data_IF_177816108825
#
_entry.id   IF_177816108825
#
_cell.length_a   1.000
_cell.length_b   1.000
_cell.length_c   1.000
_cell.angle_alpha   90.00
_cell.angle_beta   90.00
_cell.angle_gamma   90.00
#
_symmetry.space_group_name_H-M   'P 1'
#
loop_
_entity.id
_entity.type
_entity.pdbx_description
1 polymer ?
#
# COMPACT_ATOMS: atom_id res chain seq x y z
N UNK A 1 -72.34 -19.20 -23.82
CA UNK A 1 -72.32 -20.15 -23.35
C UNK A 1 -71.30 -20.82 -22.68
N UNK A 2 -70.47 -20.80 -21.83
CA UNK A 2 -69.96 -21.95 -20.44
C UNK A 2 -69.04 -21.03 -20.08
N UNK A 3 -68.98 -20.69 -18.28
CA UNK A 3 -68.63 -20.24 -17.41
C UNK A 3 -67.46 -21.68 -16.79
N UNK A 4 -66.42 -20.73 -15.96
CA UNK A 4 -65.86 -21.69 -14.96
C UNK A 4 -64.42 -22.00 -15.26
N UNK A 5 -63.10 -22.11 -14.87
CA UNK A 5 -62.88 -21.87 -13.22
C UNK A 5 -61.76 -21.02 -13.03
N UNK A 6 -61.49 -20.55 -11.80
CA UNK A 6 -60.68 -19.66 -11.04
C UNK A 6 -59.92 -21.05 -10.49
N UNK A 7 -58.38 -20.85 -10.18
CA UNK A 7 -58.51 -21.51 -9.00
C UNK A 7 -56.19 -20.62 -8.70
N UNK A 8 -56.10 -20.03 -8.05
CA UNK A 8 -54.93 -19.04 -7.43
C UNK A 8 -54.28 -19.72 -6.60
N UNK A 9 -52.81 -19.56 -7.23
CA UNK A 9 -51.62 -20.16 -5.92
C UNK A 9 -51.33 -18.70 -5.70
N UNK A 10 -51.09 -18.29 -4.31
CA UNK A 10 -49.75 -17.13 -3.66
C UNK A 10 -49.27 -18.01 -3.15
N UNK A 11 -48.00 -18.14 -3.77
CA UNK A 11 -46.66 -18.27 -3.06
C UNK A 11 -45.68 -17.21 -2.12
N UNK A 12 -47.02 -16.88 -0.69
CA UNK A 12 -46.01 -16.16 0.37
C UNK A 12 -44.99 -16.62 0.56
N UNK A 13 -43.89 -15.90 0.20
CA UNK A 13 -42.21 -15.80 0.60
C UNK A 13 -42.13 -15.79 1.99
N UNK A 14 -42.00 -16.94 3.00
CA UNK A 14 -41.61 -16.42 4.09
C UNK A 14 -39.81 -16.51 3.95
N UNK A 15 -39.41 -15.11 3.91
CA UNK A 15 -37.26 -14.80 4.55
C UNK A 15 -37.94 -14.95 6.08
N UNK A 16 -37.77 -16.27 6.17
CA UNK A 16 -37.46 -16.66 7.88
C UNK A 16 -35.69 -16.70 7.89
N UNK A 17 -35.22 -15.68 8.61
CA UNK A 17 -33.66 -15.20 8.76
C UNK A 17 -33.25 -16.70 9.67
N UNK A 18 -32.54 -17.25 8.52
CA UNK A 18 -31.64 -17.94 9.13
C UNK A 18 -30.49 -17.33 9.83
N UNK A 19 -30.33 -17.30 11.04
CA UNK A 19 -29.21 -17.22 11.68
C UNK A 19 -28.59 -18.57 12.05
N UNK A 20 -28.19 -19.19 11.10
CA UNK A 20 -27.49 -20.67 11.35
C UNK A 20 -26.75 -20.31 12.82
N UNK A 21 -26.87 -21.11 13.55
CA UNK A 21 -25.86 -21.81 14.51
C UNK A 21 -24.00 -22.49 14.09
N UNK A 22 -23.41 -21.72 14.10
CA UNK A 22 -22.23 -22.28 13.51
C UNK A 22 -22.04 -22.98 14.77
N UNK A 23 -21.90 -24.23 14.49
CA UNK A 23 -20.94 -25.74 15.01
C UNK A 23 -19.74 -25.26 15.46
N UNK A 24 -19.08 -25.50 16.80
CA UNK A 24 -17.61 -25.45 17.15
C UNK A 24 -16.80 -26.06 16.04
N UNK A 25 -16.20 -26.07 14.93
CA UNK A 25 -16.16 -27.09 14.16
C UNK A 25 -14.45 -26.49 13.64
N UNK A 26 -14.09 -27.31 13.28
CA UNK A 26 -12.41 -26.78 12.50
C UNK A 26 -13.11 -25.61 11.20
N UNK A 27 -13.01 -24.54 11.33
CA UNK A 27 -13.23 -23.22 10.68
C UNK A 27 -11.55 -23.44 9.76
N UNK A 28 -12.50 -23.75 8.04
CA UNK A 28 -10.62 -23.46 7.56
C UNK A 28 -10.38 -22.18 7.59
N UNK A 29 -8.79 -22.26 7.55
CA UNK A 29 -8.33 -20.83 8.34
C UNK A 29 -8.41 -20.12 7.08
N UNK A 30 -9.26 -18.92 7.80
CA UNK A 30 -9.51 -18.20 7.43
C UNK A 30 -8.00 -17.72 6.13
N UNK A 31 -8.97 -17.35 4.56
CA UNK A 31 -7.91 -16.94 3.68
C UNK A 31 -6.51 -16.25 3.90
N UNK A 32 -5.72 -16.27 3.52
CA UNK A 32 -4.47 -15.55 4.19
C UNK A 32 -4.75 -14.26 3.77
N UNK A 33 -4.78 -12.93 4.35
CA UNK A 33 -5.05 -11.51 4.27
C UNK A 33 -4.09 -11.18 2.74
N UNK A 34 -4.36 -11.45 1.85
CA UNK A 34 -4.03 -10.52 0.57
C UNK A 34 -4.06 -8.96 0.81
N UNK A 35 -2.86 -8.40 1.40
CA UNK A 35 -2.24 -7.14 1.19
C UNK A 35 -2.11 -7.14 0.06
N UNK A 36 -2.09 -5.63 -0.78
CA UNK A 36 -1.86 -5.26 -1.54
C UNK A 36 -0.09 -4.36 -0.83
N UNK A 37 1.24 -4.64 -2.10
CA UNK A 37 2.23 -4.41 -1.75
C UNK A 37 2.62 -3.68 -2.83
N UNK A 38 3.69 -2.72 -2.69
CA UNK A 38 4.81 -2.89 -3.84
C UNK A 38 6.11 -2.89 -2.74
N UNK A 39 7.09 -3.53 -3.42
CA UNK A 39 8.42 -3.40 -3.15
C UNK A 39 9.85 -3.37 -4.19
N UNK A 40 10.11 -2.21 -4.05
CA UNK A 40 11.29 -2.10 -4.84
C UNK A 40 12.63 -2.12 -3.84
N UNK A 41 13.54 -1.80 -5.05
CA UNK A 41 14.84 -1.46 -4.81
C UNK A 41 15.55 -0.56 -5.29
N UNK A 42 15.80 0.20 -4.83
CA UNK A 42 17.26 1.59 -5.07
C UNK A 42 18.35 1.71 -4.84
N UNK A 43 19.20 1.42 -5.75
CA UNK A 43 20.85 1.84 -5.53
C UNK A 43 20.93 3.22 -6.01
N UNK A 44 21.73 3.58 -5.14
CA UNK A 44 22.18 5.39 -5.28
C UNK A 44 24.28 5.35 -5.10
N UNK A 45 24.22 6.12 -5.76
CA UNK A 45 25.52 6.41 -5.20
C UNK A 45 26.29 7.25 -3.86
N UNK A 46 25.28 7.70 -3.47
CA UNK A 46 25.09 8.53 -2.30
C UNK A 46 25.63 7.36 -0.88
N UNK A 47 26.00 7.56 -0.05
CA UNK A 47 26.21 7.17 1.12
C UNK A 47 24.68 7.22 1.79
N UNK A 48 24.83 5.55 2.62
CA UNK A 48 23.28 5.86 3.32
C UNK A 48 23.04 6.46 4.73
N UNK A 49 23.71 7.14 5.29
CA UNK A 49 23.63 8.18 6.17
C UNK A 49 22.63 9.37 5.33
N UNK A 50 23.69 9.90 4.53
CA UNK A 50 22.66 11.01 3.55
C UNK A 50 21.47 10.33 3.34
N UNK A 51 21.17 9.36 2.70
CA UNK A 51 20.02 8.87 2.04
C UNK A 51 18.78 8.98 3.31
N UNK A 52 19.05 8.01 4.39
CA UNK A 52 18.57 7.81 5.82
C UNK A 52 18.27 9.31 6.25
N UNK A 53 18.77 10.52 5.97
CA UNK A 53 18.77 11.45 6.43
C UNK A 53 17.65 12.48 5.86
N UNK A 54 17.71 11.95 4.06
CA UNK A 54 16.75 12.90 2.89
C UNK A 54 15.74 12.08 3.35
N UNK A 55 15.49 10.91 3.30
CA UNK A 55 14.03 10.07 3.22
C UNK A 55 13.41 10.52 4.38
N UNK A 56 13.97 10.87 5.53
CA UNK A 56 13.69 10.91 7.03
C UNK A 56 13.09 12.50 6.68
N UNK A 57 13.49 13.29 6.17
CA UNK A 57 13.33 14.89 6.54
C UNK A 57 12.44 15.19 5.48
N UNK A 58 12.11 14.44 4.16
CA UNK A 58 10.84 14.86 3.64
C UNK A 58 9.72 13.75 3.90
N UNK A 59 9.71 12.93 5.00
CA UNK A 59 8.74 12.18 5.56
C UNK A 59 7.67 12.86 6.68
N UNK A 60 9.06 13.68 7.17
CA UNK A 60 8.84 14.95 7.91
C UNK A 60 7.86 15.80 7.41
N UNK A 61 8.52 16.25 6.15
CA UNK A 61 7.90 17.04 5.26
C UNK A 61 6.57 17.38 4.68
N UNK A 62 5.74 15.80 4.71
CA UNK A 62 4.77 15.03 4.81
C UNK A 62 3.95 15.08 5.69
N UNK A 63 4.67 15.26 6.59
CA UNK A 63 3.72 15.18 8.05
C UNK A 63 2.72 16.58 8.03
N UNK A 64 1.42 15.73 8.53
CA UNK A 64 0.64 16.42 8.62
C UNK A 64 0.34 17.51 10.14
N UNK A 65 1.49 17.47 11.17
CA UNK A 65 1.54 18.44 12.16
C UNK A 65 2.16 19.87 11.43
N UNK A 66 2.91 19.61 10.17
CA UNK A 66 3.72 21.06 9.98
C UNK A 66 3.16 21.50 8.79
N UNK A 67 2.23 21.66 8.67
CA UNK A 67 1.38 22.59 7.20
C UNK A 67 1.88 22.32 6.11
N UNK A 68 1.78 21.42 5.44
CA UNK A 68 1.88 20.47 4.28
C UNK A 68 1.10 20.87 3.20
N UNK A 69 1.22 20.61 1.69
CA UNK A 69 0.56 20.61 0.80
C UNK A 69 0.12 18.82 0.79
N UNK A 70 0.93 18.04 1.23
CA UNK A 70 0.99 16.52 0.84
C UNK A 70 0.94 16.21 2.26
N UNK A 71 0.03 15.82 3.31
CA UNK A 71 0.04 15.92 4.44
C UNK A 71 -0.44 14.37 4.82
N UNK A 72 -0.44 13.21 3.89
CA UNK A 72 -0.58 11.99 4.25
C UNK A 72 0.56 10.70 5.48
N UNK A 73 1.55 11.50 5.29
CA UNK A 73 2.55 10.92 5.93
C UNK A 73 2.82 10.78 7.81
N UNK A 74 3.31 9.66 7.84
CA UNK A 74 3.38 9.73 9.53
C UNK A 74 4.33 8.80 10.36
N UNK A 75 5.70 9.86 10.34
CA UNK A 75 6.67 8.59 10.74
C UNK A 75 6.27 7.80 12.15
N UNK A 76 6.63 6.54 12.12
CA UNK A 76 6.57 5.60 12.85
C UNK A 76 7.51 5.49 14.14
N UNK A 77 8.82 5.14 13.46
CA UNK A 77 10.02 4.58 13.81
C UNK A 77 11.43 5.02 13.41
N UNK A 78 12.55 5.57 13.62
CA UNK A 78 13.96 5.22 13.11
C UNK A 78 14.98 4.79 13.62
N UNK A 79 15.92 4.47 12.74
CA UNK A 79 17.10 3.59 13.16
C UNK A 79 18.32 4.09 12.54
N UNK A 80 19.68 3.82 12.66
CA UNK A 80 20.42 4.20 11.46
C UNK A 80 20.45 3.02 9.90
N UNK A 81 19.65 2.32 9.99
CA UNK A 81 19.45 1.34 8.64
C UNK A 81 18.35 1.03 8.34
N UNK A 82 17.29 1.98 9.54
CA UNK A 82 15.51 1.92 8.81
C UNK A 82 15.11 2.95 9.12
N UNK A 83 13.98 3.14 8.21
CA UNK A 83 12.83 4.16 8.16
C UNK A 83 11.23 3.41 8.62
N UNK A 84 10.49 3.69 9.41
CA UNK A 84 9.40 3.10 8.94
C UNK A 84 7.96 4.03 9.54
N UNK A 85 6.78 4.21 8.44
CA UNK A 85 6.26 5.46 8.62
C UNK A 85 4.77 4.99 7.75
N UNK A 86 3.88 5.46 8.48
CA UNK A 86 2.71 5.16 7.67
C UNK A 86 2.08 6.23 7.05
N UNK A 87 1.25 5.73 5.69
CA UNK A 87 0.59 6.62 4.61
C UNK A 87 -0.90 6.40 4.79
N UNK A 88 -1.52 7.50 4.68
CA UNK A 88 -3.09 7.17 5.09
C UNK A 88 -3.69 8.42 3.98
N UNK A 89 -4.51 7.72 3.42
CA UNK A 89 -5.39 8.54 2.41
C UNK A 89 -5.79 9.82 2.38
N UNK A 90 -6.10 10.42 1.82
CA UNK A 90 -7.10 12.02 1.89
C UNK A 90 -8.12 11.67 2.41
N UNK A 91 -8.93 10.47 2.52
CA UNK A 91 -10.51 10.30 3.03
C UNK A 91 -10.42 9.84 4.28
N UNK A 92 -8.93 9.36 4.53
CA UNK A 92 -8.48 8.03 6.06
C UNK A 92 -8.96 6.83 5.64
N UNK A 93 -9.54 6.34 4.56
CA UNK A 93 -10.30 5.17 4.04
C UNK A 93 -9.06 3.74 4.10
N UNK A 94 -8.21 4.80 3.33
CA UNK A 94 -6.51 3.21 3.76
C UNK A 94 -5.63 4.02 4.58
N UNK A 95 -5.15 2.85 5.11
CA UNK A 95 -3.86 3.06 5.42
C UNK A 95 -2.55 2.18 5.07
N UNK A 96 -1.73 2.81 4.91
CA UNK A 96 -0.28 1.28 3.99
C UNK A 96 0.82 2.18 5.23
N UNK A 97 1.56 0.97 5.27
CA UNK A 97 2.69 0.73 6.12
C UNK A 97 3.95 0.70 5.09
N UNK A 98 4.88 1.78 5.46
CA UNK A 98 6.15 2.39 4.75
C UNK A 98 7.20 1.67 5.46
N UNK A 99 8.09 0.90 4.74
CA UNK A 99 9.23 0.63 5.62
C UNK A 99 10.72 1.01 4.34
N UNK A 100 11.76 1.51 5.06
CA UNK A 100 12.99 1.90 4.26
C UNK A 100 13.96 0.79 4.88
N UNK A 101 15.09 0.29 4.26
CA UNK A 101 16.17 -0.41 4.58
C UNK A 101 17.36 -0.09 3.99
N UNK A 102 17.97 0.48 4.65
CA UNK A 102 19.66 0.68 4.05
C UNK A 102 20.62 -0.14 4.25
N UNK A 103 21.22 -0.04 3.24
CA UNK A 103 22.47 -0.99 3.24
C UNK A 103 24.08 -0.26 2.56
N UNK A 104 25.16 -0.33 2.87
CA UNK A 104 25.75 0.19 2.02
C UNK A 104 26.33 -1.07 0.96
N UNK A 105 26.73 -0.11 -0.12
CA UNK A 105 27.56 -1.21 -1.25
C UNK A 105 28.75 -1.15 -1.39
N UNK A 106 29.50 -2.27 -1.46
CA UNK A 106 30.84 -2.24 -1.33
C UNK A 106 31.28 -1.96 -2.71
N UNK A 107 30.95 -2.01 -3.34
CA UNK A 107 31.77 -1.52 -4.62
C UNK A 107 31.72 0.44 -5.00
N UNK A 108 30.95 1.23 -4.54
CA UNK A 108 30.58 2.33 -5.02
C UNK A 108 30.75 3.66 -3.73
N UNK A 109 30.92 3.51 -2.53
CA UNK A 109 30.54 4.16 -1.06
C UNK A 109 28.87 4.19 -1.00
N UNK A 110 28.74 3.20 -2.01
CA UNK A 110 26.75 3.75 -2.20
C UNK A 110 26.02 3.26 -1.34
N UNK A 111 24.41 3.17 -1.39
CA UNK A 111 23.41 2.53 -0.93
C UNK A 111 22.67 2.15 -1.47
N UNK A 112 22.14 0.61 -0.74
CA UNK A 112 21.03 0.00 -1.48
C UNK A 112 19.68 0.36 -0.35
N UNK A 113 19.14 0.86 -0.69
CA UNK A 113 17.43 1.14 -0.34
C UNK A 113 16.70 0.11 -0.67
N UNK A 114 15.90 -0.59 0.37
CA UNK A 114 15.09 -1.83 -0.10
C UNK A 114 13.67 -1.21 0.50
N UNK A 115 12.73 -0.20 -0.16
CA UNK A 115 11.64 0.33 0.15
C UNK A 115 10.44 -0.24 -0.36
N UNK A 116 9.62 -0.76 0.74
CA UNK A 116 8.30 -1.66 0.84
C UNK A 116 7.18 -0.80 1.29
N UNK A 117 6.01 -0.69 0.50
CA UNK A 117 4.67 -0.13 1.13
C UNK A 117 3.68 -1.26 1.04
N UNK A 118 2.73 -1.65 1.83
CA UNK A 118 1.58 -2.76 1.94
C UNK A 118 0.66 -1.74 2.49
N UNK A 119 -0.78 -2.24 2.23
CA UNK A 119 -1.92 -1.76 2.59
C UNK A 119 -2.30 -2.75 3.94
N UNK A 120 -2.56 -2.19 4.82
CA UNK A 120 -3.11 -2.50 6.10
C UNK A 120 -4.31 -3.38 5.82
N UNK A 121 -5.87 -2.70 5.39
CA UNK A 121 -6.74 -3.33 4.76
C UNK A 121 -7.00 -4.72 4.53
N UNK A 122 -7.84 -5.37 5.08
CA UNK A 122 -8.13 -6.96 4.60
C UNK A 122 -8.73 -6.49 2.90
N UNK A 123 -9.38 -5.82 2.13
CA UNK A 123 -10.20 -5.87 1.16
C UNK A 123 -9.21 -5.22 0.07
N UNK A 124 -7.92 -5.19 0.43
CA UNK A 124 -7.16 -4.15 -0.73
C UNK A 124 -6.10 -5.46 -1.34
N UNK A 125 -7.24 -6.07 -2.15
CA UNK A 125 -6.36 -6.90 -3.25
C UNK A 125 -5.71 -6.52 -4.41
N UNK A 126 -6.19 -5.23 -5.18
CA UNK A 126 -5.84 -4.79 -6.11
C UNK A 126 -5.61 -3.11 -5.60
N UNK A 127 -4.63 -2.65 -5.38
CA UNK A 127 -4.71 -1.37 -4.69
C UNK A 127 -4.29 -0.10 -5.79
N UNK A 128 -4.54 -0.37 -7.22
CA UNK A 128 -4.28 0.49 -8.72
C UNK A 128 -3.13 1.11 -8.09
N UNK A 129 -1.85 0.62 -7.88
CA UNK A 129 -0.66 1.09 -7.85
C UNK A 129 -0.34 2.59 -6.80
N UNK A 130 -1.22 2.73 -5.63
CA UNK A 130 -1.09 3.40 -4.31
C UNK A 130 0.21 3.15 -3.73
N UNK A 131 0.45 1.29 -3.78
CA UNK A 131 1.69 1.07 -2.92
C UNK A 131 2.95 2.02 -3.60
N UNK A 132 3.16 1.54 -4.69
CA UNK A 132 4.01 1.98 -5.69
C UNK A 132 4.45 3.77 -5.72
N UNK A 133 2.85 4.67 -5.61
CA UNK A 133 3.01 5.83 -5.51
C UNK A 133 3.23 6.45 -4.30
N UNK A 134 2.50 5.64 -3.14
CA UNK A 134 3.36 6.16 -2.14
C UNK A 134 4.84 6.10 -1.74
N UNK A 135 5.48 4.96 -2.06
CA UNK A 135 6.70 5.35 -2.39
C UNK A 135 7.70 6.03 -3.56
N UNK A 136 7.02 6.47 -4.32
CA UNK A 136 7.36 7.57 -5.65
C UNK A 136 7.37 8.70 -4.96
N UNK A 137 6.09 9.20 -4.71
CA UNK A 137 5.98 10.10 -3.73
C UNK A 137 7.12 10.84 -2.83
N UNK A 138 8.03 9.88 -2.13
CA UNK A 138 8.75 10.45 -1.38
C UNK A 138 10.04 10.47 -1.94
N UNK A 139 10.11 9.59 -2.70
CA UNK A 139 11.42 9.80 -3.79
C UNK A 139 11.54 10.55 -4.70
N UNK A 140 10.25 11.22 -5.52
CA UNK A 140 10.28 12.78 -6.24
C UNK A 140 10.50 13.66 -5.68
N UNK A 141 10.09 13.79 -4.50
CA UNK A 141 9.89 15.04 -3.80
C UNK A 141 11.18 15.35 -3.08
N UNK A 142 12.18 13.94 -3.02
CA UNK A 142 13.03 14.43 -2.10
C UNK A 142 14.31 14.66 -3.18
N UNK A 143 13.81 14.69 -4.41
CA UNK A 143 15.03 14.79 -5.84
C UNK A 143 15.54 13.64 -5.85
N UNK A 144 15.20 12.72 -5.06
CA UNK A 144 16.12 11.35 -5.48
C UNK A 144 16.20 10.68 -6.27
N UNK A 145 14.88 10.78 -6.86
CA UNK A 145 14.73 9.88 -8.66
C UNK A 145 15.95 10.27 -9.48
N UNK A 146 16.79 11.83 -9.36
CA UNK A 146 17.31 12.68 -10.06
C UNK A 146 18.56 12.66 -9.98
N UNK A 147 19.26 12.00 -8.70
CA UNK A 147 20.46 11.89 -7.49
C UNK A 147 21.39 10.82 -8.70
N UNK A 148 22.71 11.39 -8.58
CA UNK A 148 23.74 10.52 -9.40
C UNK A 148 23.79 9.12 -8.97
N UNK A 149 23.67 8.38 -10.11
CA UNK A 149 23.70 6.88 -9.92
C UNK A 149 22.14 5.99 -9.56
N UNK A 150 21.88 6.76 -9.98
CA UNK A 150 20.08 6.41 -9.09
C UNK A 150 19.64 5.46 -9.72
N UNK A 151 19.37 3.60 -9.70
CA UNK A 151 19.07 2.91 -10.06
C UNK A 151 17.95 2.31 -9.88
N UNK A 152 16.41 2.17 -10.21
CA UNK A 152 15.33 1.42 -9.72
C UNK A 152 15.37 0.12 -10.18
N UNK A 153 14.89 -0.74 -9.32
CA UNK A 153 15.02 -2.22 -9.83
C UNK A 153 13.62 -2.50 -9.11
N UNK A 154 12.40 -2.62 -10.01
CA UNK A 154 10.95 -3.34 -9.98
C UNK A 154 10.42 -3.68 -11.02
N UNK A 155 9.19 -4.18 -10.88
CA UNK A 155 8.57 -4.73 -11.78
C UNK A 155 6.52 -4.97 -11.61
N UNK A 156 5.99 -4.94 -12.22
CA UNK A 156 4.60 -5.54 -12.44
C UNK A 156 4.70 -6.34 -11.26
N UNK A 157 5.39 -7.44 -11.09
CA UNK A 157 5.14 -8.42 -9.61
C UNK A 157 5.24 -8.00 -8.44
N UNK A 158 6.04 -7.06 -8.04
CA UNK A 158 6.72 -6.57 -7.31
C UNK A 158 6.29 -5.25 -6.68
N UNK A 159 5.70 -4.35 -7.51
CA UNK A 159 4.55 -3.04 -7.53
C UNK A 159 4.15 -3.35 -8.76
N UNK A 160 2.66 -3.41 -8.26
CA UNK A 160 1.53 -3.70 -9.39
C UNK A 160 1.29 -2.28 -10.31
N UNK A 161 1.36 -2.45 -11.34
CA UNK A 161 0.98 -1.13 -12.18
C UNK A 161 1.54 -0.28 -12.43
N UNK A 162 3.47 -0.58 -11.87
CA UNK A 162 4.49 -0.33 -12.43
C UNK A 162 5.01 0.41 -14.12
N UNK A 163 4.60 -0.68 -14.68
CA UNK A 163 5.01 -1.35 -15.83
C UNK A 163 3.57 -1.01 -17.25
N UNK A 164 2.78 -0.91 -16.74
CA UNK A 164 1.55 -0.72 -17.62
C UNK A 164 0.98 0.91 -17.83
N UNK A 165 1.77 1.87 -16.56
CA UNK A 165 1.74 3.21 -16.91
C UNK A 165 -0.20 3.87 -16.74
N UNK A 166 -0.65 2.71 -16.43
CA UNK A 166 -2.20 3.08 -16.67
C UNK A 166 -2.75 3.61 -15.12
N UNK A 167 -1.52 3.77 -13.55
CA UNK A 167 -1.83 4.23 -12.41
C UNK A 167 -2.17 5.72 -12.55
N UNK A 168 -3.41 6.21 -13.35
CA UNK A 168 -3.44 7.53 -13.22
C UNK A 168 -4.39 7.88 -12.36
N UNK A 169 -3.87 8.45 -11.59
CA UNK A 169 -4.50 9.51 -10.06
C UNK A 169 -5.86 9.18 -9.36
N UNK A 170 -4.65 9.08 -7.86
CA UNK A 170 -5.70 9.01 -6.77
C UNK A 170 -4.91 10.38 -5.67
#
# INVERSE_FOLDING_TARGET
MKTLLLASVLLSGLVGSFAVPFPPGPFPPAPPAYHAFCKTVWLFASPCVELTTTILQQIQAFNPLNACAQCQYRLVSVTPQSIRANHTSPENLQVESLSFSFKPTVMTGGCRVNAMSTSLGFTSLIDDGQNYQNLYNILTASGLNSSPGFIEMTNDWACLCHGLGTCNNA
#
